data_IF_241339340715
#
_entry.id   IF_241339340715
#
_cell.length_a   1.000
_cell.length_b   1.000
_cell.length_c   1.000
_cell.angle_alpha   90.00
_cell.angle_beta   90.00
_cell.angle_gamma   90.00
#
_symmetry.space_group_name_H-M   'P 1'
#
loop_
_entity.id
_entity.type
_entity.pdbx_description
1 polymer ?
#
# COMPACT_ATOMS: atom_id res chain seq x y z
N UNK A 1 -12.70 -7.01 -24.28
CA UNK A 1 -11.80 -7.23 -24.52
C UNK A 1 -11.08 -8.47 -23.99
N UNK A 2 -10.55 -9.27 -25.04
CA UNK A 2 -10.02 -10.28 -24.58
C UNK A 2 -8.42 -10.28 -24.38
N UNK A 3 -8.30 -10.86 -22.94
CA UNK A 3 -6.82 -10.77 -22.38
C UNK A 3 -6.14 -12.12 -22.95
N UNK A 4 -5.34 -11.74 -23.94
CA UNK A 4 -4.40 -13.11 -24.19
C UNK A 4 -4.15 -13.86 -23.48
N UNK A 5 -3.80 -15.51 -23.47
CA UNK A 5 -3.35 -16.24 -22.70
C UNK A 5 -2.17 -16.15 -22.37
N UNK A 6 -1.71 -15.93 -21.09
CA UNK A 6 -0.19 -15.89 -20.72
C UNK A 6 0.71 -17.23 -21.58
N UNK A 7 1.81 -17.31 -21.95
CA UNK A 7 2.45 -18.49 -22.46
C UNK A 7 3.87 -18.92 -21.56
N UNK A 8 3.49 -19.99 -20.58
CA UNK A 8 4.05 -20.50 -19.44
C UNK A 8 3.90 -20.00 -18.14
N UNK A 9 4.35 -20.89 -16.99
CA UNK A 9 3.75 -20.83 -16.04
C UNK A 9 4.34 -19.54 -14.56
N UNK A 10 5.01 -18.56 -15.42
CA UNK A 10 5.26 -17.32 -14.90
C UNK A 10 4.17 -16.98 -14.18
N UNK A 11 3.94 -16.21 -12.83
CA UNK A 11 3.18 -15.63 -11.79
C UNK A 11 3.29 -14.18 -11.31
N UNK A 12 2.41 -13.16 -12.09
CA UNK A 12 2.45 -11.88 -10.96
C UNK A 12 1.39 -11.43 -10.57
N UNK A 13 2.06 -11.02 -9.42
CA UNK A 13 1.65 -9.88 -8.52
C UNK A 13 0.55 -8.99 -8.94
N UNK A 14 -0.18 -8.12 -9.55
CA UNK A 14 -0.70 -6.83 -9.34
C UNK A 14 -1.64 -5.58 -8.36
N UNK A 15 -0.73 -5.24 -8.06
CA UNK A 15 -1.53 -4.47 -6.78
C UNK A 15 -1.83 -2.92 -7.18
N UNK A 16 -3.17 -2.66 -7.38
CA UNK A 16 -3.58 -1.31 -7.76
C UNK A 16 -3.74 -0.80 -6.27
N UNK A 17 -3.52 0.80 -7.19
CA UNK A 17 -4.25 1.74 -5.63
C UNK A 17 -4.74 2.33 -5.41
N UNK A 18 -5.50 3.16 -4.28
CA UNK A 18 -6.53 3.36 -3.87
C UNK A 18 -6.86 4.43 -3.81
N UNK A 19 -5.92 5.18 -2.67
CA UNK A 19 -5.89 6.07 -1.92
C UNK A 19 -6.25 5.61 -0.27
N UNK A 20 -7.30 6.42 0.10
CA UNK A 20 -7.36 5.75 1.51
C UNK A 20 -7.90 4.06 1.48
N UNK A 21 -8.19 3.47 0.34
CA UNK A 21 -8.58 1.85 0.35
C UNK A 21 -7.46 1.26 0.28
N UNK A 22 -6.36 1.71 -0.12
CA UNK A 22 -5.16 1.34 -0.10
C UNK A 22 -4.80 0.38 1.58
N UNK A 23 -5.30 0.91 2.42
CA UNK A 23 -5.24 0.26 3.79
C UNK A 23 -5.83 -1.33 3.29
N UNK A 24 -6.79 -1.85 2.90
CA UNK A 24 -7.40 -2.96 2.43
C UNK A 24 -6.52 -3.35 1.73
N UNK A 25 -5.55 -3.04 0.47
CA UNK A 25 -4.51 -3.68 -0.19
C UNK A 25 -3.55 -4.16 0.72
N UNK A 26 -2.99 -2.85 2.04
CA UNK A 26 -2.01 -3.14 2.92
C UNK A 26 -2.16 -4.64 3.55
N UNK A 27 -4.04 -5.02 4.17
CA UNK A 27 -3.95 -5.65 4.51
C UNK A 27 -4.33 -7.30 3.96
N UNK A 28 -4.87 -6.91 3.12
CA UNK A 28 -4.55 -8.15 1.57
C UNK A 28 -3.23 -8.72 1.71
N UNK A 29 -2.35 -7.80 1.18
CA UNK A 29 -0.88 -8.21 1.46
C UNK A 29 -0.19 -9.01 2.61
N UNK A 30 -0.64 -8.49 3.41
CA UNK A 30 -0.28 -8.51 4.72
C UNK A 30 -0.67 -10.52 5.09
N UNK A 31 -1.85 -10.39 4.70
CA UNK A 31 -2.87 -11.84 5.04
C UNK A 31 -1.81 -12.83 3.97
N UNK A 32 -1.55 -12.29 2.63
CA UNK A 32 -1.15 -12.48 1.54
C UNK A 32 0.42 -13.49 1.94
N UNK A 33 0.73 -12.77 3.13
CA UNK A 33 1.97 -12.93 3.24
C UNK A 33 2.60 -13.64 4.37
N UNK A 34 1.57 -14.51 4.67
CA UNK A 34 1.23 -15.61 5.95
C UNK A 34 1.75 -16.69 4.91
N UNK A 35 0.79 -16.81 4.03
CA UNK A 35 0.39 -18.18 3.27
C UNK A 35 1.93 -18.06 2.02
N UNK A 36 1.83 -16.99 1.38
CA UNK A 36 3.10 -16.95 -0.16
C UNK A 36 3.67 -15.91 0.21
N UNK A 37 5.24 -16.47 0.03
CA UNK A 37 6.56 -15.61 -0.25
C UNK A 37 6.25 -14.96 -1.33
N UNK A 38 7.20 -13.23 -1.12
CA UNK A 38 6.79 -12.72 -2.46
C UNK A 38 7.78 -13.79 -3.44
N UNK A 39 8.59 -14.48 -3.51
CA UNK A 39 9.27 -15.13 -4.04
C UNK A 39 8.77 -15.93 -5.12
N UNK A 40 7.48 -16.16 -4.59
CA UNK A 40 6.66 -17.01 -5.54
C UNK A 40 5.76 -16.63 -6.74
N UNK A 41 5.90 -15.21 -6.33
CA UNK A 41 5.92 -14.34 -7.64
C UNK A 41 7.23 -13.31 -8.74
N UNK A 42 7.35 -14.06 -10.13
CA UNK A 42 7.94 -13.55 -10.66
C UNK A 42 8.09 -12.26 -11.08
N UNK A 43 6.87 -11.67 -11.10
CA UNK A 43 6.50 -10.38 -10.83
C UNK A 43 5.61 -9.87 -10.00
N UNK A 44 6.31 -8.52 -9.69
CA UNK A 44 5.27 -8.13 -8.84
C UNK A 44 5.03 -6.21 -9.41
N UNK A 45 3.94 -5.64 -10.04
CA UNK A 45 3.62 -4.78 -10.53
C UNK A 45 2.59 -3.97 -9.35
N UNK A 46 3.05 -2.37 -9.35
CA UNK A 46 1.83 -1.61 -8.50
C UNK A 46 2.36 -0.88 -9.27
N UNK A 47 0.24 0.20 -8.87
CA UNK A 47 0.19 1.44 -9.42
C UNK A 47 -0.40 2.33 -8.39
N UNK A 48 0.13 3.60 -8.69
CA UNK A 48 0.08 4.69 -7.93
C UNK A 48 0.31 4.71 -5.73
N UNK A 49 -0.39 4.77 -5.53
CA UNK A 49 -0.61 4.28 -3.75
C UNK A 49 -0.26 2.57 -3.56
N UNK A 50 -0.81 1.80 -4.38
CA UNK A 50 -0.83 0.53 -4.28
C UNK A 50 1.29 0.30 -4.53
N UNK A 51 1.89 1.08 -4.18
CA UNK A 51 3.43 0.72 -4.45
C UNK A 51 3.86 0.58 -3.20
N UNK A 52 3.56 1.58 -2.12
CA UNK A 52 3.82 1.52 -0.94
C UNK A 52 3.77 0.06 0.05
N UNK A 53 2.23 -0.24 -0.50
CA UNK A 53 2.01 -1.65 0.27
C UNK A 53 2.40 -2.74 -0.68
N UNK A 54 3.11 -2.52 -1.92
CA UNK A 54 3.95 -3.78 -2.54
C UNK A 54 4.99 -3.75 -2.16
N UNK A 55 5.71 -2.73 -2.22
CA UNK A 55 7.22 -2.89 -1.63
C UNK A 55 7.69 -3.09 -0.15
N UNK A 56 6.48 -3.21 0.57
CA UNK A 56 6.86 -4.11 1.54
C UNK A 56 6.70 -5.27 1.86
N UNK A 57 5.57 -5.48 1.09
CA UNK A 57 5.71 -7.43 0.55
C UNK A 57 6.91 -7.65 -0.44
N UNK A 58 7.79 -7.59 -0.92
CA UNK A 58 8.32 -7.83 -1.55
C UNK A 58 9.66 -7.50 -0.79
N UNK A 59 9.91 -6.39 0.21
CA UNK A 59 11.15 -6.36 0.67
C UNK A 59 11.39 -7.08 2.01
N UNK A 60 10.43 -7.63 2.46
CA UNK A 60 9.89 -9.16 3.37
C UNK A 60 9.55 -10.28 3.13
N UNK A 61 11.21 -10.68 2.96
CA UNK A 61 10.82 -12.54 2.15
C UNK A 61 10.55 -13.34 3.19
N UNK A 62 10.25 -13.11 4.43
CA UNK A 62 10.12 -13.80 5.47
C UNK A 62 9.02 -12.91 6.19
N UNK A 63 8.02 -14.26 6.99
CA UNK A 63 6.90 -13.22 7.64
C UNK A 63 7.32 -13.47 9.00
N UNK A 64 7.42 -12.08 9.23
CA UNK A 64 7.99 -11.32 10.32
C UNK A 64 6.99 -10.67 10.83
N UNK A 65 6.05 -11.05 11.81
CA UNK A 65 4.59 -10.47 12.58
C UNK A 65 4.81 -9.28 12.96
N UNK A 66 5.95 -9.07 13.63
CA UNK A 66 6.26 -7.52 14.48
C UNK A 66 6.14 -6.43 13.28
N UNK A 67 7.00 -6.99 12.63
CA UNK A 67 7.39 -5.72 11.58
C UNK A 67 6.15 -5.55 10.31
N UNK A 68 5.84 -6.39 10.06
CA UNK A 68 4.31 -6.57 9.18
C UNK A 68 3.18 -5.77 10.20
N UNK A 69 2.86 -6.03 10.89
CA UNK A 69 2.08 -4.94 11.93
C UNK A 69 2.36 -3.62 11.82
N UNK A 70 3.51 -3.20 11.79
CA UNK A 70 4.40 -1.62 11.62
C UNK A 70 4.27 -1.15 10.41
N UNK A 71 4.03 -2.41 9.29
CA UNK A 71 3.66 -1.67 7.89
C UNK A 71 2.30 -1.46 7.77
N UNK A 72 1.32 -2.40 8.11
CA UNK A 72 -0.04 -1.63 8.70
C UNK A 72 -0.67 -0.54 9.06
N UNK A 73 0.35 -0.26 10.12
CA UNK A 73 0.29 0.71 10.90
C UNK A 73 0.48 2.00 9.96
N UNK A 74 1.40 2.03 9.12
CA UNK A 74 1.42 3.18 8.33
C UNK A 74 0.18 3.41 7.73
N UNK A 75 -0.54 2.62 7.27
CA UNK A 75 -2.16 2.94 6.60
C UNK A 75 -2.82 3.57 7.95
N UNK A 76 -2.76 2.76 9.10
CA UNK A 76 -3.37 3.31 10.42
C UNK A 76 -3.00 5.02 10.56
N UNK A 77 -1.84 4.92 10.73
CA UNK A 77 -1.24 5.96 11.46
C UNK A 77 -1.63 7.15 10.20
N UNK A 78 -1.18 7.15 9.04
CA UNK A 78 -1.39 7.83 8.24
C UNK A 78 -3.11 8.20 7.79
N UNK A 79 -3.66 7.10 7.36
CA UNK A 79 -5.43 7.44 7.38
C UNK A 79 -6.34 7.62 9.23
N UNK A 80 -5.41 7.56 10.47
CA UNK A 80 -6.50 7.45 11.09
C UNK A 80 -6.04 8.88 12.39
N UNK A 81 -4.72 8.89 12.00
CA UNK A 81 -3.98 10.04 12.40
C UNK A 81 -4.32 11.56 11.84
N UNK A 82 -4.45 12.80 12.89
CA UNK A 82 -4.41 13.74 12.33
C UNK A 82 -3.72 14.89 11.54
N UNK A 83 -2.81 13.83 11.13
CA UNK A 83 -1.74 14.29 10.39
C UNK A 83 -2.70 14.93 9.16
N UNK A 84 -3.56 14.20 8.43
CA UNK A 84 -4.54 14.18 7.05
C UNK A 84 -4.96 15.60 7.35
N UNK A 85 -6.15 15.81 8.24
CA UNK A 85 -6.62 16.48 8.54
C UNK A 85 -6.20 17.25 10.01
N UNK A 86 -5.39 18.57 10.09
CA UNK A 86 -5.21 19.17 11.21
C UNK A 86 -6.18 20.34 11.43
N UNK A 87 -7.25 20.89 11.95
CA UNK A 87 -8.33 21.25 12.28
C UNK A 87 -7.25 22.97 12.30
N UNK A 88 -6.12 22.40 12.94
CA UNK A 88 -5.47 24.27 13.16
C UNK A 88 -4.51 24.76 12.44
N UNK A 89 -3.97 23.85 10.84
CA UNK A 89 -4.07 24.08 9.77
C UNK A 89 -4.97 24.95 8.96
N UNK A 90 -6.25 24.56 9.02
CA UNK A 90 -7.28 25.45 8.73
C UNK A 90 -7.69 26.77 8.79
N UNK A 91 -7.49 26.95 10.20
CA UNK A 91 -7.75 28.26 10.72
C UNK A 91 -6.96 29.30 10.66
N UNK A 92 -5.96 28.94 10.32
CA UNK A 92 -4.24 29.77 9.99
C UNK A 92 -3.83 29.97 8.97
N UNK A 93 -4.50 29.33 7.69
CA UNK A 93 -4.34 29.82 6.23
C UNK A 93 -4.99 30.33 5.65
N UNK A 94 -5.36 31.74 5.18
CA UNK A 94 -5.95 31.88 4.17
C UNK A 94 -5.39 31.80 3.05
N UNK A 95 -6.14 30.78 2.29
CA UNK A 95 -5.46 30.15 0.92
C UNK A 95 -6.37 29.10 0.82
N UNK A 96 -7.85 29.03 0.59
CA UNK A 96 -8.58 27.65 0.03
C UNK A 96 -7.91 26.41 -0.78
N UNK A 97 -8.30 25.42 -0.73
CA UNK A 97 -7.95 23.52 -1.62
C UNK A 97 -6.12 24.20 -2.37
N UNK A 98 -5.77 23.87 -0.69
CA UNK A 98 -4.87 22.49 -0.97
C UNK A 98 -4.45 21.08 -0.08
N UNK A 99 -4.47 20.35 0.72
CA UNK A 99 -3.87 19.22 1.20
C UNK A 99 -2.76 19.03 0.48
N UNK A 100 -1.79 19.19 1.42
CA UNK A 100 -0.36 19.13 1.05
C UNK A 100 0.16 17.63 1.87
N UNK A 101 0.21 16.70 0.91
CA UNK A 101 -0.08 15.50 1.41
C UNK A 101 1.67 15.47 1.43
N UNK A 102 1.89 15.22 2.73
CA UNK A 102 3.63 15.68 3.07
C UNK A 102 4.22 14.20 3.02
N UNK A 103 4.37 13.32 1.69
CA UNK A 103 5.11 12.10 2.05
C UNK A 103 6.70 12.10 2.33
N UNK A 104 6.55 12.63 4.02
CA UNK A 104 8.11 12.30 4.62
C UNK A 104 8.22 11.07 4.89
#
# INVERSE_FOLDING_TARGET
MKIPIAKGSKRALLVEGGGMKGAFAGGALHSLHTIVSPKHFDLVVAVSSGACSAAYYVTMPEPVPEKSLKTLAIWYIELAGRKLISPFHTFFRKNFFRPRISCR
#
